data_IF_871989646439
#
_entry.id   IF_871989646439
#
_cell.length_a   1.000
_cell.length_b   1.000
_cell.length_c   1.000
_cell.angle_alpha   90.00
_cell.angle_beta   90.00
_cell.angle_gamma   90.00
#
_symmetry.space_group_name_H-M   'P 1'
#
loop_
_entity.id
_entity.type
_entity.pdbx_description
1 polymer ?
#
# COMPACT_ATOMS: atom_id res chain seq x y z
N UNK A 1 -3.90 -24.28 -19.68
CA UNK A 1 -3.13 -23.58 -18.19
C UNK A 1 -2.14 -22.62 -18.89
N UNK A 2 -3.13 -21.39 -18.58
CA UNK A 2 -2.36 -20.37 -19.18
C UNK A 2 -2.35 -19.44 -17.80
N UNK A 3 -1.45 -18.62 -17.12
CA UNK A 3 -0.99 -18.34 -16.08
C UNK A 3 -1.07 -16.50 -16.45
N UNK A 4 -1.95 -15.66 -15.91
CA UNK A 4 -1.17 -14.10 -15.98
C UNK A 4 -0.63 -13.82 -14.80
N UNK A 5 0.83 -13.40 -15.15
CA UNK A 5 1.43 -12.80 -13.57
C UNK A 5 1.42 -11.59 -14.08
N UNK A 6 0.40 -10.68 -13.27
CA UNK A 6 0.50 -9.26 -13.11
C UNK A 6 1.54 -8.38 -11.73
N UNK A 7 2.87 -8.20 -12.58
CA UNK A 7 3.94 -7.66 -11.94
C UNK A 7 4.19 -6.42 -12.17
N UNK A 8 5.03 -5.62 -11.84
CA UNK A 8 5.58 -4.15 -11.96
C UNK A 8 6.30 -4.81 -13.68
N UNK A 9 6.18 -4.14 -14.63
CA UNK A 9 6.71 -4.55 -15.67
C UNK A 9 8.34 -3.92 -15.62
N UNK A 10 9.37 -4.64 -16.05
CA UNK A 10 10.62 -4.37 -16.06
C UNK A 10 11.21 -2.83 -16.39
N UNK A 11 10.28 -2.54 -16.80
CA UNK A 11 10.69 -1.09 -17.40
C UNK A 11 10.36 -0.06 -16.80
N UNK A 12 9.30 -0.17 -16.03
CA UNK A 12 8.81 1.04 -15.20
C UNK A 12 9.81 1.07 -13.97
N UNK A 13 10.07 -1.02 -13.34
CA UNK A 13 11.01 -0.82 -11.99
C UNK A 13 12.29 -0.13 -12.38
N UNK A 14 12.74 -0.47 -13.99
CA UNK A 14 14.28 0.36 -13.90
C UNK A 14 14.15 2.47 -14.17
N UNK A 15 12.91 2.56 -14.73
CA UNK A 15 12.40 3.70 -14.59
C UNK A 15 12.16 4.81 -13.29
N UNK A 16 12.03 3.47 -11.99
CA UNK A 16 11.81 3.89 -10.55
C UNK A 16 13.47 3.98 -9.76
N UNK A 17 13.97 2.76 -10.46
CA UNK A 17 15.48 2.70 -10.03
C UNK A 17 16.32 3.69 -10.63
N UNK A 18 16.04 4.39 -12.07
CA UNK A 18 17.15 5.20 -12.36
C UNK A 18 16.33 6.67 -12.22
N UNK A 19 14.96 6.79 -12.25
CA UNK A 19 14.58 8.22 -12.21
C UNK A 19 14.81 9.01 -10.51
N UNK A 20 14.34 8.12 -9.78
CA UNK A 20 14.71 8.42 -8.63
C UNK A 20 15.58 9.12 -8.07
N UNK A 21 17.52 8.32 -7.93
CA UNK A 21 18.16 8.68 -7.76
C UNK A 21 18.82 9.48 -8.67
N UNK A 22 18.67 10.21 -9.98
CA UNK A 22 18.65 11.05 -10.85
C UNK A 22 18.08 12.10 -9.89
N UNK A 23 16.65 11.96 -9.92
CA UNK A 23 15.40 12.82 -9.34
C UNK A 23 16.53 13.23 -7.99
N UNK A 24 16.70 12.46 -7.09
CA UNK A 24 17.65 12.95 -5.36
C UNK A 24 18.69 13.63 -6.10
N UNK A 25 19.76 13.26 -6.61
CA UNK A 25 20.71 13.88 -7.07
C UNK A 25 20.62 14.93 -7.48
N UNK A 26 19.91 15.40 -8.80
CA UNK A 26 18.79 16.66 -8.99
C UNK A 26 18.80 17.94 -7.94
N UNK A 27 17.68 17.05 -6.86
CA UNK A 27 17.03 18.17 -5.52
C UNK A 27 18.36 18.19 -4.75
N UNK A 28 19.15 17.22 -4.49
CA UNK A 28 20.49 17.48 -3.82
C UNK A 28 21.58 18.47 -4.31
N UNK A 29 21.54 18.82 -5.85
CA UNK A 29 22.40 19.70 -6.39
C UNK A 29 21.58 21.21 -6.34
N UNK A 30 20.09 21.21 -6.29
CA UNK A 30 19.91 21.89 -6.34
C UNK A 30 19.01 22.80 -5.33
N UNK A 31 19.69 21.98 -3.74
CA UNK A 31 19.63 22.52 -2.43
C UNK A 31 20.97 23.47 -2.38
N UNK A 32 22.00 22.83 -2.93
CA UNK A 32 23.66 24.00 -2.94
C UNK A 32 23.04 24.78 -3.82
N UNK A 33 22.32 25.45 -4.74
CA UNK A 33 22.43 25.98 -5.27
C UNK A 33 21.33 27.42 -4.45
N UNK A 34 20.58 27.02 -3.78
CA UNK A 34 19.90 28.02 -3.40
C UNK A 34 20.04 27.94 -2.06
N UNK A 35 21.09 27.45 -1.34
CA UNK A 35 22.06 27.31 0.03
C UNK A 35 23.21 28.39 -0.07
N UNK A 36 23.79 28.56 -1.29
CA UNK A 36 24.88 29.61 -1.91
C UNK A 36 24.18 30.62 -2.12
N UNK A 37 22.58 31.08 -2.33
CA UNK A 37 21.96 32.36 -2.32
C UNK A 37 21.54 32.85 -0.77
N UNK A 38 21.22 31.39 0.03
CA UNK A 38 20.56 31.89 1.00
C UNK A 38 21.37 32.43 2.32
N UNK A 39 22.49 32.10 2.01
CA UNK A 39 23.76 32.48 2.88
C UNK A 39 23.50 34.09 2.55
N UNK A 40 23.62 34.84 1.39
CA UNK A 40 23.54 35.98 0.88
C UNK A 40 22.19 36.77 1.99
N UNK A 41 21.81 36.23 2.63
CA UNK A 41 20.54 37.14 3.21
C UNK A 41 20.69 36.80 4.97
N UNK A 42 20.35 37.64 5.56
CA UNK A 42 21.65 38.55 6.88
C UNK A 42 20.25 37.50 8.20
N UNK A 43 19.61 36.66 7.93
CA UNK A 43 18.69 36.67 8.66
C UNK A 43 18.24 35.20 9.06
N UNK A 44 19.03 33.90 8.51
CA UNK A 44 19.11 32.61 8.18
C UNK A 44 19.38 32.05 9.46
N UNK A 45 18.50 31.76 10.49
CA UNK A 45 19.17 30.92 11.76
C UNK A 45 20.24 29.35 11.92
N UNK A 46 20.33 29.26 10.75
CA UNK A 46 21.65 28.14 10.09
C UNK A 46 23.22 28.17 9.94
N UNK A 47 23.51 29.79 10.24
CA UNK A 47 24.51 29.84 9.56
C UNK A 47 26.02 28.97 10.07
N UNK A 48 25.87 28.20 11.49
CA UNK A 48 26.91 27.08 11.21
C UNK A 48 27.33 26.05 11.00
N UNK A 49 25.88 25.26 10.47
CA UNK A 49 26.04 24.15 9.48
C UNK A 49 26.41 24.77 7.98
N UNK A 50 25.95 25.61 7.46
CA UNK A 50 26.13 26.24 6.28
C UNK A 50 27.16 26.91 6.03
N UNK A 51 27.93 27.31 7.25
CA UNK A 51 29.50 28.11 7.22
C UNK A 51 30.63 26.81 7.06
N UNK A 52 30.42 25.44 7.66
CA UNK A 52 30.89 24.36 7.59
C UNK A 52 31.05 23.84 6.02
N UNK A 53 29.85 23.36 5.49
CA UNK A 53 29.72 23.12 4.28
C UNK A 53 30.20 24.26 3.18
N UNK A 54 30.22 25.25 3.28
CA UNK A 54 30.91 26.57 2.69
C UNK A 54 32.37 26.01 2.85
N UNK A 55 32.84 26.09 3.62
CA UNK A 55 34.32 25.77 4.26
C UNK A 55 34.96 24.51 3.38
N UNK A 56 34.19 24.03 2.87
CA UNK A 56 34.92 22.76 1.84
C UNK A 56 35.43 23.25 0.82
N UNK A 57 36.47 22.80 0.33
CA UNK A 57 36.54 22.80 -1.06
C UNK A 57 35.69 22.57 -2.42
N UNK A 58 35.52 23.17 -3.62
CA UNK A 58 35.23 22.26 -4.59
C UNK A 58 36.12 21.56 -5.08
N UNK A 59 35.64 20.59 -5.62
CA UNK A 59 34.13 19.53 -5.99
C UNK A 59 34.01 18.81 -5.30
N UNK A 60 34.55 18.93 -3.87
CA UNK A 60 34.38 18.05 -2.74
C UNK A 60 32.34 18.17 -2.27
N UNK A 61 32.42 19.29 -1.79
CA UNK A 61 30.98 19.84 -1.61
C UNK A 61 30.04 19.66 -2.64
N UNK A 62 30.50 19.62 -3.62
CA UNK A 62 29.57 18.91 -5.13
C UNK A 62 29.08 17.71 -5.12
N UNK A 63 30.01 17.17 -4.84
CA UNK A 63 29.97 15.60 -4.94
C UNK A 63 29.40 14.89 -3.86
N UNK A 64 29.65 15.51 -2.89
CA UNK A 64 29.02 15.21 -1.21
C UNK A 64 27.28 15.42 -1.32
N UNK A 65 26.66 16.52 -1.74
CA UNK A 65 25.42 16.69 -2.33
C UNK A 65 24.39 15.64 -3.12
N UNK A 66 25.70 15.57 -4.29
CA UNK A 66 25.26 14.57 -5.80
C UNK A 66 25.11 13.08 -4.85
N UNK A 67 25.58 12.84 -4.28
CA UNK A 67 25.94 11.61 -3.34
C UNK A 67 24.83 11.47 -2.42
N UNK A 68 24.57 12.22 -1.47
CA UNK A 68 23.56 12.37 -0.41
C UNK A 68 21.89 12.40 -1.00
N UNK A 69 21.83 13.31 -1.94
CA UNK A 69 20.42 13.30 -2.62
C UNK A 69 20.55 12.15 -3.62
N UNK A 70 21.28 11.32 -4.29
CA UNK A 70 21.63 10.09 -5.12
C UNK A 70 20.99 8.84 -3.91
N UNK A 71 21.64 8.85 -2.85
CA UNK A 71 21.41 7.51 -1.83
C UNK A 71 20.08 7.94 -1.65
N UNK A 72 19.43 9.22 -1.34
CA UNK A 72 18.56 9.61 -0.67
C UNK A 72 17.26 9.11 -1.55
N UNK A 73 17.41 9.25 -3.20
CA UNK A 73 16.57 8.89 -4.34
C UNK A 73 16.42 7.05 -4.38
N UNK A 74 17.95 6.59 -4.31
CA UNK A 74 17.63 5.46 -4.36
C UNK A 74 17.18 4.64 -2.79
N UNK A 75 17.01 5.03 -1.57
CA UNK A 75 16.16 4.74 -0.46
C UNK A 75 14.67 4.80 -1.55
N UNK A 76 14.40 5.99 -1.41
CA UNK A 76 12.99 6.31 -2.07
C UNK A 76 12.55 5.08 -3.22
N UNK A 77 13.82 4.92 -4.19
CA UNK A 77 13.11 4.13 -5.31
C UNK A 77 13.16 2.53 -4.78
N UNK A 78 13.79 1.83 -3.72
CA UNK A 78 13.97 0.58 -3.21
C UNK A 78 12.50 0.65 -1.84
N UNK A 79 12.05 2.04 -1.54
CA UNK A 79 11.29 1.47 -0.29
C UNK A 79 9.65 1.56 -1.42
N UNK A 80 9.60 2.68 -2.95
CA UNK A 80 8.83 2.11 -3.49
C UNK A 80 8.44 0.93 -4.13
N UNK A 81 9.58 0.28 -4.70
CA UNK A 81 9.37 -0.38 -4.99
C UNK A 81 9.11 -2.00 -3.75
N UNK A 82 9.48 -2.30 -2.69
CA UNK A 82 9.60 -2.77 -1.82
C UNK A 82 8.09 -3.46 -1.28
N UNK A 83 7.26 -2.40 -1.73
CA UNK A 83 6.05 -2.32 -1.36
C UNK A 83 4.81 -2.88 -2.25
N UNK A 84 5.47 -3.92 -3.58
CA UNK A 84 4.52 -4.28 -4.58
C UNK A 84 4.06 -5.55 -4.28
N UNK A 85 2.30 -6.01 -4.80
CA UNK A 85 2.16 -6.83 -4.36
C UNK A 85 2.40 -8.00 -6.04
N UNK A 86 2.87 -9.40 -6.06
CA UNK A 86 2.35 -9.98 -7.26
C UNK A 86 1.19 -10.52 -7.04
N UNK A 87 0.65 -10.56 -8.45
CA UNK A 87 -1.05 -11.51 -8.41
C UNK A 87 -0.61 -12.19 -9.64
N UNK A 88 -0.81 -13.55 -9.41
CA UNK A 88 -0.83 -14.41 -10.14
C UNK A 88 -2.32 -14.95 -10.31
N UNK A 89 -3.00 -14.74 -11.10
CA UNK A 89 -4.15 -15.15 -12.04
C UNK A 89 -4.05 -16.52 -13.17
N UNK A 90 -4.47 -17.85 -12.65
CA UNK A 90 -4.70 -19.30 -13.39
C UNK A 90 -6.28 -19.26 -13.61
N UNK A 91 -6.73 -19.94 -14.27
CA UNK A 91 -7.93 -20.92 -14.62
C UNK A 91 -8.57 -21.58 -13.31
N UNK A 92 -7.75 -21.37 -12.64
CA UNK A 92 -8.10 -22.28 -11.02
C UNK A 92 -8.01 -21.56 -9.81
N UNK A 93 -7.17 -21.04 -9.99
CA UNK A 93 -6.79 -19.96 -8.62
C UNK A 93 -6.12 -18.91 -8.57
N UNK A 94 -6.06 -17.94 -7.76
CA UNK A 94 -5.68 -16.66 -7.72
C UNK A 94 -4.71 -16.52 -6.59
N UNK A 95 -3.42 -16.54 -6.53
CA UNK A 95 -2.46 -16.27 -5.86
C UNK A 95 -1.90 -14.97 -5.39
N UNK A 96 -1.85 -13.82 -4.61
CA UNK A 96 -1.48 -12.74 -3.69
C UNK A 96 -0.57 -12.86 -2.95
N UNK A 97 0.89 -12.53 -3.48
CA UNK A 97 2.08 -12.67 -2.77
C UNK A 97 2.89 -11.13 -2.84
N UNK A 98 3.16 -10.71 -1.32
CA UNK A 98 3.69 -9.54 -0.61
C UNK A 98 4.88 -10.06 0.01
N UNK A 99 5.54 -9.51 0.14
CA UNK A 99 6.59 -9.86 1.41
C UNK A 99 6.73 -11.56 1.23
N UNK A 100 6.58 -12.36 2.69
CA UNK A 100 6.74 -13.28 2.72
C UNK A 100 5.37 -14.10 3.22
N UNK A 101 4.30 -12.77 2.75
CA UNK A 101 2.80 -13.39 2.98
C UNK A 101 2.48 -13.77 1.36
N UNK A 102 1.68 -14.71 1.50
CA UNK A 102 1.09 -15.59 0.23
C UNK A 102 -0.25 -15.97 0.79
N UNK A 103 -1.08 -15.33 -0.09
CA UNK A 103 -2.61 -15.87 0.04
C UNK A 103 -3.08 -16.87 -0.90
N UNK A 104 -3.36 -18.26 -1.12
CA UNK A 104 -3.94 -18.64 -2.63
C UNK A 104 -5.60 -19.18 -2.15
N UNK A 105 -6.43 -18.71 -3.21
CA UNK A 105 -7.28 -18.81 -3.46
C UNK A 105 -7.51 -19.20 -4.93
N UNK A 106 -9.14 -20.56 -4.19
CA UNK A 106 -9.39 -20.98 -5.59
C UNK A 106 -10.45 -20.79 -6.16
N UNK A 107 -10.65 -20.48 -7.63
CA UNK A 107 -11.45 -19.60 -8.07
C UNK A 107 -13.19 -20.42 -8.13
N UNK A 108 -13.33 -21.50 -7.80
CA UNK A 108 -14.06 -21.83 -7.69
C UNK A 108 -14.96 -21.49 -6.33
N UNK A 109 -14.22 -20.66 -5.04
CA UNK A 109 -14.10 -20.20 -3.94
C UNK A 109 -15.00 -18.75 -4.12
N UNK A 110 -14.57 -18.18 -5.01
CA UNK A 110 -14.76 -16.47 -5.19
C UNK A 110 -16.12 -16.56 -5.87
N UNK A 111 -16.98 -15.55 -5.12
CA UNK A 111 -18.44 -15.30 -5.19
C UNK A 111 -18.07 -13.39 -5.68
N UNK A 112 -17.17 -12.98 -5.44
CA UNK A 112 -16.65 -12.07 -6.16
C UNK A 112 -15.18 -11.05 -6.39
N UNK A 113 -15.26 -10.39 -7.69
CA UNK A 113 -13.87 -9.79 -7.19
C UNK A 113 -13.68 -8.47 -7.30
N UNK A 114 -12.94 -7.48 -7.09
CA UNK A 114 -13.14 -6.04 -7.11
C UNK A 114 -11.86 -5.14 -6.66
N UNK A 115 -11.50 -4.07 -7.22
CA UNK A 115 -10.99 -3.20 -6.87
C UNK A 115 -11.19 -2.46 -5.60
N UNK A 116 -10.79 -2.29 -4.18
CA UNK A 116 -10.61 -1.48 -3.27
C UNK A 116 -10.05 -0.28 -2.98
N UNK A 117 -9.77 1.13 -3.70
CA UNK A 117 -8.91 1.49 -3.44
C UNK A 117 -7.41 1.27 -4.28
N UNK A 118 -6.83 0.97 -3.22
CA UNK A 118 -5.34 0.16 -4.14
C UNK A 118 -5.22 -0.73 -3.79
N UNK A 119 -5.98 -1.63 -3.30
CA UNK A 119 -6.34 -3.39 -3.34
C UNK A 119 -7.22 -3.75 -4.42
N UNK A 120 -6.94 -5.31 -4.49
CA UNK A 120 -7.93 -6.15 -5.24
C UNK A 120 -7.95 -7.04 -3.85
N UNK A 121 -9.70 -6.85 -3.56
CA UNK A 121 -10.38 -7.71 -2.36
C UNK A 121 -11.56 -9.03 -3.61
N UNK A 122 -10.69 -10.37 -3.17
CA UNK A 122 -11.80 -11.33 -3.03
C UNK A 122 -12.86 -11.54 -1.99
N UNK A 123 -14.39 -11.63 -2.66
CA UNK A 123 -14.59 -11.99 -1.76
C UNK A 123 -15.60 -13.48 -2.10
N UNK A 124 -15.98 -14.31 -0.91
CA UNK A 124 -16.27 -15.83 -1.16
C UNK A 124 -17.99 -15.56 -1.76
N UNK A 125 -18.59 -17.10 -1.53
CA UNK A 125 -19.78 -17.06 -1.93
C UNK A 125 -20.67 -16.41 -0.58
N UNK A 126 -20.26 -16.55 0.62
CA UNK A 126 -21.32 -15.93 1.87
C UNK A 126 -20.55 -14.66 1.77
N UNK A 127 -19.91 -14.48 1.67
CA UNK A 127 -19.75 -12.85 1.17
C UNK A 127 -18.07 -12.46 1.95
N UNK A 128 -17.70 -13.17 2.73
CA UNK A 128 -16.75 -13.50 3.25
C UNK A 128 -15.32 -12.80 2.68
N UNK A 129 -14.32 -12.08 3.63
CA UNK A 129 -13.60 -11.82 2.61
C UNK A 129 -12.24 -12.89 2.74
N UNK A 130 -12.05 -13.63 1.69
CA UNK A 130 -10.88 -14.50 1.22
C UNK A 130 -9.32 -14.06 1.26
N UNK A 131 -9.82 -13.03 0.01
CA UNK A 131 -8.08 -12.54 0.30
C UNK A 131 -8.63 -11.31 -0.49
N UNK A 132 -7.74 -10.11 0.36
CA UNK A 132 -6.89 -8.61 -0.07
C UNK A 132 -5.58 -8.56 -0.53
N UNK A 133 -5.15 -7.80 -1.15
CA UNK A 133 -3.79 -7.79 -1.86
C UNK A 133 -3.11 -6.79 -0.83
N UNK A 134 -2.09 -7.08 -0.34
CA UNK A 134 -1.02 -5.90 0.79
C UNK A 134 -0.57 -4.89 -0.21
N UNK A 135 -0.20 -4.12 -0.04
CA UNK A 135 0.73 -2.66 -0.46
C UNK A 135 0.26 -2.00 -1.67
N UNK A 136 1.03 -1.89 -2.74
CA UNK A 136 0.62 -1.44 -3.51
C UNK A 136 0.43 -1.98 -5.15
N UNK A 137 -0.70 -1.82 -5.90
CA UNK A 137 -0.91 -2.66 -7.17
C UNK A 137 -0.21 -2.24 -7.71
N UNK A 138 0.52 -2.84 -9.02
CA UNK A 138 1.12 -2.52 -9.87
C UNK A 138 0.55 -2.11 -11.29
N UNK A 139 -0.88 -2.95 -11.68
CA UNK A 139 -1.94 -1.67 -12.59
C UNK A 139 -3.23 -2.41 -12.57
N UNK A 140 -4.58 -1.08 -11.94
CA UNK A 140 -5.67 -1.47 -11.44
C UNK A 140 -6.33 -2.07 -12.53
N UNK A 141 -5.99 -1.85 -13.97
CA UNK A 141 -6.49 -2.45 -15.40
C UNK A 141 -5.98 -3.63 -15.69
N UNK A 142 -4.76 -3.89 -15.62
CA UNK A 142 -4.30 -5.21 -15.86
C UNK A 142 -4.79 -6.15 -15.10
N UNK A 143 -4.63 -5.94 -13.42
CA UNK A 143 -5.41 -7.20 -12.43
C UNK A 143 -6.73 -7.40 -12.99
N UNK A 144 -7.91 -5.89 -13.33
CA UNK A 144 -9.33 -6.35 -13.63
C UNK A 144 -9.33 -7.72 -14.87
N UNK A 145 -8.31 -7.10 -15.80
CA UNK A 145 -8.10 -7.81 -17.19
C UNK A 145 -7.24 -9.36 -16.60
N UNK A 146 -6.62 -9.31 -15.94
CA UNK A 146 -6.53 -10.84 -15.47
C UNK A 146 -7.58 -11.66 -15.18
N UNK A 147 -8.21 -11.13 -13.97
CA UNK A 147 -9.16 -11.86 -13.57
C UNK A 147 -10.50 -11.93 -14.42
N UNK A 148 -10.86 -10.99 -15.47
CA UNK A 148 -11.79 -10.59 -16.65
C UNK A 148 -11.45 -12.18 -17.63
N UNK A 149 -9.95 -12.35 -17.85
CA UNK A 149 -9.51 -13.12 -18.81
C UNK A 149 -9.96 -14.58 -18.30
N UNK A 150 -9.42 -14.82 -17.42
CA UNK A 150 -9.45 -16.54 -16.47
C UNK A 150 -11.09 -16.72 -15.48
N UNK A 151 -12.01 -15.40 -16.22
CA UNK A 151 -13.42 -15.88 -15.48
C UNK A 151 -13.52 -15.91 -14.20
N UNK A 152 -13.18 -15.11 -13.50
CA UNK A 152 -13.52 -14.72 -12.38
C UNK A 152 -14.51 -13.73 -12.32
N UNK A 153 -15.41 -13.80 -11.00
CA UNK A 153 -16.73 -12.71 -10.82
C UNK A 153 -16.31 -11.19 -10.89
N UNK A 154 -15.58 -10.45 -11.81
CA UNK A 154 -15.41 -9.44 -11.54
C UNK A 154 -16.44 -8.06 -11.41
N UNK A 155 -16.41 -7.37 -10.43
CA UNK A 155 -17.50 -6.46 -10.50
C UNK A 155 -16.11 -5.27 -10.53
N UNK A 156 -16.66 -4.20 -11.52
CA UNK A 156 -15.94 -3.20 -11.88
C UNK A 156 -16.66 -1.66 -11.16
N UNK A 157 -17.85 -1.76 -10.72
CA UNK A 157 -18.24 -1.16 -9.43
C UNK A 157 -17.91 -0.74 -8.02
N UNK A 158 -17.05 -1.87 -7.75
CA UNK A 158 -16.14 -1.95 -6.96
C UNK A 158 -16.93 -2.76 -5.72
N UNK A 159 -17.35 -2.86 -4.48
CA UNK A 159 -17.60 -3.97 -3.69
C UNK A 159 -19.21 -3.95 -3.68
N UNK A 160 -19.52 -4.81 -4.36
CA UNK A 160 -21.09 -5.03 -4.07
C UNK A 160 -21.74 -5.01 -3.21
N UNK A 161 -21.39 -4.85 -1.68
CA UNK A 161 -22.16 -4.94 -0.56
C UNK A 161 -21.59 -3.89 0.28
N UNK A 162 -21.09 -2.81 -0.34
CA UNK A 162 -20.44 -1.79 -0.01
C UNK A 162 -22.18 -0.68 0.96
N UNK A 163 -23.09 -0.92 0.53
CA UNK A 163 -24.01 -0.11 1.04
C UNK A 163 -25.02 -0.82 2.48
N UNK A 164 -24.00 -1.98 2.61
CA UNK A 164 -24.42 -2.91 4.00
C UNK A 164 -23.59 -2.14 5.36
N UNK A 165 -22.56 -1.64 4.56
CA UNK A 165 -21.49 -1.21 5.76
C UNK A 165 -21.92 0.15 6.53
N UNK A 166 -21.34 -0.13 7.93
CA UNK A 166 -22.17 0.58 8.94
C UNK A 166 -20.97 1.40 9.54
N UNK A 167 -20.86 2.70 10.30
CA UNK A 167 -19.69 2.67 11.11
C UNK A 167 -19.85 2.08 12.26
N UNK A 168 -18.50 1.76 12.66
CA UNK A 168 -18.46 1.21 13.98
C UNK A 168 -18.53 2.37 15.06
N UNK A 169 -18.99 2.33 15.83
CA UNK A 169 -18.70 2.84 17.46
C UNK A 169 -18.56 1.82 18.76
N UNK A 170 -17.59 2.45 19.28
CA UNK A 170 -17.37 1.75 20.61
C UNK A 170 -18.06 0.84 21.22
N UNK A 171 -17.93 -0.09 21.89
CA UNK A 171 -18.77 -1.40 22.35
C UNK A 171 -20.40 -1.41 21.56
N UNK A 172 -20.23 -1.50 20.00
CA UNK A 172 -21.51 -1.60 19.51
C UNK A 172 -22.22 -2.72 20.06
N UNK A 173 -24.16 -2.82 19.96
CA UNK A 173 -24.48 -4.37 20.59
C UNK A 173 -24.24 -5.52 19.48
N UNK A 174 -24.65 -4.97 18.25
CA UNK A 174 -24.72 -6.35 17.36
C UNK A 174 -23.27 -6.95 17.33
N UNK A 175 -22.48 -6.50 17.53
CA UNK A 175 -20.89 -7.21 17.71
C UNK A 175 -20.44 -7.71 18.88
N UNK A 176 -19.87 -8.92 19.06
CA UNK A 176 -19.63 -9.85 20.05
C UNK A 176 -17.88 -8.71 21.01
N UNK A 177 -18.28 -8.84 22.19
CA UNK A 177 -17.01 -8.57 22.99
C UNK A 177 -15.58 -8.50 22.23
N UNK A 178 -15.34 -9.75 21.75
CA UNK A 178 -14.37 -9.77 20.92
C UNK A 178 -13.98 -9.26 19.89
N UNK A 179 -15.14 -8.84 18.86
CA UNK A 179 -14.77 -8.23 17.48
C UNK A 179 -14.81 -6.69 17.69
N UNK A 180 -15.40 -6.45 19.33
CA UNK A 180 -15.23 -4.75 19.52
C UNK A 180 -13.79 -4.64 19.75
N UNK A 181 -13.13 -5.83 20.88
CA UNK A 181 -11.89 -5.53 21.31
C UNK A 181 -10.64 -5.09 20.30
N UNK A 182 -11.27 -6.43 19.15
CA UNK A 182 -10.17 -6.26 18.12
C UNK A 182 -10.22 -5.39 17.51
N UNK A 183 -11.68 -4.54 16.89
CA UNK A 183 -11.94 -3.48 16.28
C UNK A 183 -11.02 -1.96 17.00
N UNK A 184 -11.49 -1.76 18.53
CA UNK A 184 -10.61 -0.88 19.20
C UNK A 184 -9.07 -1.26 19.06
N UNK A 185 -8.31 -2.48 18.86
CA UNK A 185 -6.92 -2.52 18.61
C UNK A 185 -6.52 -2.12 17.49
N UNK A 186 -7.55 -2.52 16.45
CA UNK A 186 -7.16 -2.21 14.62
C UNK A 186 -7.45 -0.52 15.02
N UNK A 187 -8.18 0.36 15.84
CA UNK A 187 -8.45 1.73 15.49
C UNK A 187 -7.28 2.04 16.00
N UNK A 188 -6.36 2.08 16.91
CA UNK A 188 -5.12 2.23 17.55
C UNK A 188 -3.90 2.38 16.79
N UNK A 189 -3.94 0.90 15.80
CA UNK A 189 -2.91 0.60 14.55
C UNK A 189 -3.24 1.42 13.65
N UNK A 190 -4.13 1.93 13.39
CA UNK A 190 -4.72 2.60 11.99
C UNK A 190 -3.81 4.54 12.50
N UNK A 191 -4.24 4.61 13.59
CA UNK A 191 -3.90 5.86 14.58
C UNK A 191 -2.58 6.05 14.62
N UNK A 192 -1.70 4.92 14.61
CA UNK A 192 -0.32 4.74 14.99
C UNK A 192 0.39 4.19 13.35
N UNK A 193 -0.56 4.17 12.65
CA UNK A 193 0.19 4.07 10.92
C UNK A 193 0.78 3.16 11.17
N UNK A 194 0.31 1.65 11.81
CA UNK A 194 0.91 0.48 11.73
C UNK A 194 0.05 -0.48 10.81
N UNK A 195 0.33 -0.51 9.27
CA UNK A 195 -0.85 -1.06 8.48
C UNK A 195 -0.73 -2.79 8.49
N UNK A 196 0.32 -3.05 8.86
CA UNK A 196 0.75 -4.36 8.92
C UNK A 196 0.00 -5.02 10.40
N UNK A 197 -0.15 -4.51 11.38
CA UNK A 197 -1.02 -4.87 12.79
C UNK A 197 -2.20 -4.54 12.73
N UNK A 198 -2.82 -3.85 12.03
CA UNK A 198 -4.31 -3.32 11.21
C UNK A 198 -4.84 -4.27 10.12
N UNK A 199 -3.85 -4.99 9.42
CA UNK A 199 -4.10 -5.98 8.27
C UNK A 199 -4.59 -8.02 9.13
N UNK A 200 -3.69 -7.70 10.03
CA UNK A 200 -3.40 -9.12 11.18
C UNK A 200 -4.81 -8.66 11.84
N UNK A 201 -4.92 -7.81 12.45
CA UNK A 201 -6.26 -7.70 13.33
C UNK A 201 -7.71 -8.11 11.61
N UNK A 202 -7.63 -7.26 11.14
CA UNK A 202 -8.60 -7.50 9.70
C UNK A 202 -8.82 -9.23 9.45
N UNK A 203 -7.63 -9.76 9.46
CA UNK A 203 -8.26 -11.35 9.31
C UNK A 203 -9.05 -11.67 10.61
N UNK A 204 -8.44 -11.36 11.37
CA UNK A 204 -9.01 -12.19 13.10
C UNK A 204 -10.12 -11.87 12.91
N UNK A 205 -10.89 -10.72 12.40
CA UNK A 205 -12.39 -10.33 12.30
C UNK A 205 -12.94 -10.93 11.01
N UNK A 206 -12.05 -11.25 10.38
CA UNK A 206 -12.99 -11.96 9.46
C UNK A 206 -13.15 -13.75 9.54
N UNK A 207 -12.52 -13.89 10.97
CA UNK A 207 -12.49 -15.58 11.18
C UNK A 207 -14.32 -14.98 12.27
N UNK A 208 -14.38 -14.00 12.52
CA UNK A 208 -15.76 -13.62 13.28
C UNK A 208 -16.69 -13.60 12.65
N UNK A 209 -16.38 -13.54 11.02
CA UNK A 209 -17.75 -12.85 10.20
C UNK A 209 -17.93 -11.48 10.09
N UNK A 210 -16.84 -10.41 10.63
CA UNK A 210 -17.15 -9.33 10.24
C UNK A 210 -15.97 -8.82 9.37
N UNK A 211 -16.47 -8.59 8.54
CA UNK A 211 -16.03 -7.67 7.23
C UNK A 211 -16.02 -5.98 7.44
N UNK A 212 -14.17 -5.64 7.23
CA UNK A 212 -14.10 -3.99 7.93
C UNK A 212 -14.12 -3.43 5.99
N UNK A 213 -14.40 -2.17 6.47
CA UNK A 213 -14.06 -1.02 5.27
C UNK A 213 -13.35 0.18 5.99
N UNK A 214 -11.80 0.64 6.01
CA UNK A 214 -12.06 2.46 6.63
C UNK A 214 -12.26 3.02 4.88
N UNK A 215 -12.76 3.97 5.91
CA UNK A 215 -13.27 4.93 5.16
C UNK A 215 -12.79 6.55 5.92
N UNK A 216 -12.38 7.54 5.39
CA UNK A 216 -11.87 8.73 5.83
C UNK A 216 -11.34 8.46 7.05
N UNK A 217 -10.59 7.73 7.25
CA UNK A 217 -10.08 7.16 8.74
C UNK A 217 -11.18 6.59 9.43
N UNK A 218 -12.00 6.32 9.31
CA UNK A 218 -13.18 5.57 10.35
C UNK A 218 -13.25 4.18 9.75
N UNK A 219 -13.06 3.10 10.58
CA UNK A 219 -13.64 2.05 10.40
C UNK A 219 -15.24 1.96 10.41
N UNK A 220 -15.84 1.18 9.36
CA UNK A 220 -17.35 0.58 8.94
C UNK A 220 -16.65 -0.93 9.34
N UNK A 221 -18.28 -1.54 9.39
CA UNK A 221 -18.07 -2.84 9.07
C UNK A 221 -19.66 -3.53 8.69
N UNK A 222 -19.31 -4.68 8.10
CA UNK A 222 -20.85 -5.60 7.92
C UNK A 222 -20.44 -6.67 8.78
N UNK A 223 -21.85 -7.55 9.32
CA UNK A 223 -21.30 -9.11 8.79
C UNK A 223 -21.87 -9.83 7.85
N UNK A 224 -20.95 -11.13 7.90
CA UNK A 224 -21.07 -12.40 7.03
C UNK A 224 -22.42 -12.59 7.73
N UNK A 225 -22.71 -12.95 6.46
CA UNK A 225 -24.64 -13.89 6.83
C UNK A 225 -24.02 -15.38 7.33
N UNK A 226 -24.04 -16.11 8.78
CA UNK A 226 -23.80 -17.14 9.56
C UNK A 226 -22.91 -17.07 9.76
N UNK A 227 -22.05 -15.30 10.08
CA UNK A 227 -20.78 -15.91 10.79
C UNK A 227 -21.06 -15.18 12.50
N UNK A 228 -21.72 -16.21 13.13
CA UNK A 228 -22.27 -16.83 14.74
C UNK A 228 -22.34 -17.80 15.12
#
# INVERSE_FOLDING_TARGET
MTETVVTLPPGEQALIWAGFPVLGAGLGWGIKAVAGWAITLPWVPFDKPLEFIASLPEPHVTIGALAVGGIAGLVLAFLAIADHVVITVDDDRASLVYGDSRQEVRRADVGAAFLDGKAVVLLGHATEEIARSRGSLPSAARVQDAFVRHGYPWHADGDPHRDEFRRWVEDHPELSPTANALLRARARALEKDRGDDAAELREELTRLGVVVRDRDKRQHWRSVPGGE
#
